data_IF_592351115078
#
_entry.id   IF_592351115078
#
_cell.length_a   1.000
_cell.length_b   1.000
_cell.length_c   1.000
_cell.angle_alpha   90.00
_cell.angle_beta   90.00
_cell.angle_gamma   90.00
#
_symmetry.space_group_name_H-M   'P 1'
#
loop_
_entity.id
_entity.type
_entity.pdbx_description
1 polymer ?
#
# COMPACT_ATOMS: atom_id res chain seq x y z
N UNK A 1 1.23 2.37 -0.61
CA UNK A 1 0.95 2.14 -2.21
C UNK A 1 2.34 2.81 -2.86
N UNK A 2 3.00 2.32 -3.68
CA UNK A 2 3.91 2.41 -4.55
C UNK A 2 2.72 3.14 -6.13
N UNK A 3 2.50 4.48 -6.65
CA UNK A 3 1.70 4.80 -7.70
C UNK A 3 2.25 5.71 -8.56
N UNK A 4 1.49 5.74 -9.81
CA UNK A 4 2.01 6.40 -10.99
C UNK A 4 0.35 7.29 -11.24
N UNK A 5 1.11 9.05 -11.63
CA UNK A 5 -0.18 9.72 -11.03
C UNK A 5 -1.25 9.74 -12.84
N UNK A 6 -0.64 8.67 -13.65
CA UNK A 6 -1.87 8.40 -14.68
C UNK A 6 -2.31 6.64 -14.57
N UNK A 7 -1.91 6.28 -13.52
CA UNK A 7 -2.20 4.76 -13.32
C UNK A 7 -4.02 4.76 -12.92
N UNK A 8 -5.35 4.42 -13.75
CA UNK A 8 -6.22 4.13 -13.45
C UNK A 8 -6.58 3.25 -12.78
N UNK A 9 -5.58 2.06 -12.24
CA UNK A 9 -5.92 1.21 -11.01
C UNK A 9 -5.50 1.70 -9.98
N UNK A 10 -4.20 2.85 -9.96
CA UNK A 10 -4.23 3.04 -8.78
C UNK A 10 -5.27 4.34 -8.47
N UNK A 11 -5.68 4.95 -9.42
CA UNK A 11 -7.00 6.31 -9.22
C UNK A 11 -8.20 5.28 -8.37
N UNK A 12 -8.77 4.39 -8.78
CA UNK A 12 -9.73 3.27 -8.71
C UNK A 12 -9.29 3.20 -6.56
N UNK A 13 -8.36 2.57 -6.69
CA UNK A 13 -7.47 2.35 -5.41
C UNK A 13 -7.84 3.47 -4.49
N UNK A 14 -7.52 4.92 -5.18
CA UNK A 14 -7.25 5.51 -3.90
C UNK A 14 -8.87 6.42 -2.61
N UNK A 15 -9.67 6.12 -3.17
CA UNK A 15 -11.06 6.42 -2.60
C UNK A 15 -10.93 5.15 -0.91
N UNK A 16 -10.41 3.86 -1.20
CA UNK A 16 -10.21 2.99 -0.23
C UNK A 16 -9.56 3.06 0.24
N UNK A 17 -8.48 3.29 -0.39
CA UNK A 17 -6.63 3.37 0.36
C UNK A 17 -7.17 4.71 1.44
N UNK A 18 -7.72 5.71 1.20
CA UNK A 18 -8.02 6.62 2.61
C UNK A 18 -9.50 6.10 3.47
N UNK A 19 -10.16 5.91 2.94
CA UNK A 19 -10.86 4.83 3.97
C UNK A 19 -10.29 4.21 5.11
N UNK A 20 -9.78 3.08 4.24
CA UNK A 20 -8.76 2.34 5.32
C UNK A 20 -7.93 3.19 6.60
N UNK A 21 -7.30 3.63 5.61
CA UNK A 21 -6.91 5.03 6.72
C UNK A 21 -7.78 5.16 7.94
N UNK A 22 -8.45 5.84 7.84
CA UNK A 22 -9.62 6.38 8.68
C UNK A 22 -9.86 4.41 9.42
N UNK A 23 -10.67 3.70 9.32
CA UNK A 23 -10.60 2.47 10.03
C UNK A 23 -9.58 2.09 10.90
N UNK A 24 -8.05 2.03 10.65
CA UNK A 24 -7.26 1.57 11.06
C UNK A 24 -6.87 2.43 12.03
N UNK A 25 -7.28 3.66 11.97
CA UNK A 25 -6.76 4.71 12.86
C UNK A 25 -8.14 4.45 14.25
N UNK A 26 -9.08 4.61 13.84
CA UNK A 26 -10.55 4.11 14.56
C UNK A 26 -10.23 2.97 15.48
N UNK A 27 -9.77 1.85 14.77
CA UNK A 27 -10.06 0.51 15.74
C UNK A 27 -8.40 0.44 16.52
N UNK A 28 -7.30 1.91 16.68
CA UNK A 28 -6.32 1.97 16.98
C UNK A 28 -5.05 1.17 16.95
N UNK A 29 -4.72 0.65 15.49
CA UNK A 29 -3.63 -0.18 14.22
C UNK A 29 -2.65 0.91 14.67
N UNK A 30 -1.30 0.41 15.45
CA UNK A 30 0.08 0.85 14.87
C UNK A 30 0.40 0.69 13.59
N UNK A 31 -0.22 0.90 12.70
CA UNK A 31 -0.09 0.83 11.41
C UNK A 31 -0.13 2.07 10.33
N UNK A 32 0.46 2.80 9.57
CA UNK A 32 0.34 3.82 9.07
C UNK A 32 0.36 3.38 7.45
N UNK A 33 -0.56 4.41 6.47
CA UNK A 33 -0.57 4.11 5.24
C UNK A 33 -0.24 5.37 4.67
N UNK A 34 0.82 4.90 3.85
CA UNK A 34 1.82 5.80 2.59
C UNK A 34 1.41 5.62 1.41
N UNK A 35 1.62 6.94 0.46
CA UNK A 35 1.25 6.80 -0.69
C UNK A 35 3.48 7.28 -1.19
N UNK A 36 3.52 6.57 -2.95
CA UNK A 36 4.97 7.17 -3.13
C UNK A 36 4.70 6.87 -4.41
N UNK A 37 4.76 8.38 -5.27
CA UNK A 37 4.81 8.64 -6.67
C UNK A 37 6.33 7.92 -7.03
N UNK A 38 6.34 6.52 -7.72
CA UNK A 38 6.87 5.78 -7.66
C UNK A 38 7.85 6.56 -9.70
N UNK A 39 7.20 7.61 -9.92
CA UNK A 39 7.39 8.15 -11.39
C UNK A 39 8.57 9.43 -11.16
N UNK A 40 8.16 9.84 -9.62
CA UNK A 40 8.99 10.86 -9.28
C UNK A 40 10.33 10.40 -8.31
N UNK A 41 10.16 9.16 -7.99
CA UNK A 41 11.21 8.35 -7.07
C UNK A 41 11.59 6.43 -7.40
N UNK A 42 12.05 7.13 -8.67
CA UNK A 42 12.45 5.64 -9.56
C UNK A 42 13.24 5.06 -8.72
N UNK A 43 14.55 5.39 -8.31
CA UNK A 43 15.67 4.74 -7.70
C UNK A 43 14.65 3.85 -6.20
N UNK A 44 14.36 4.67 -5.63
CA UNK A 44 13.09 3.85 -4.64
C UNK A 44 12.20 2.82 -5.13
N UNK A 45 11.49 2.89 -6.23
CA UNK A 45 11.01 1.82 -6.69
C UNK A 45 11.95 0.89 -7.23
N UNK A 46 12.81 1.16 -7.85
CA UNK A 46 13.98 0.09 -8.20
C UNK A 46 14.48 -0.67 -7.40
N UNK A 47 14.82 -0.05 -6.05
CA UNK A 47 14.97 -0.93 -5.04
C UNK A 47 14.51 -1.70 -3.73
N UNK A 48 12.80 -1.05 -4.30
CA UNK A 48 12.01 -2.53 -4.04
C UNK A 48 11.30 -3.12 -4.95
N UNK A 49 11.99 -2.56 -6.36
CA UNK A 49 11.47 -4.34 -6.81
C UNK A 49 9.92 -4.08 -7.71
N UNK A 50 9.56 -2.61 -7.74
CA UNK A 50 8.14 -2.23 -8.27
C UNK A 50 7.90 -2.79 -9.60
N UNK A 51 7.51 -4.09 -9.42
CA UNK A 51 7.19 -4.35 -11.19
C UNK A 51 5.96 -3.70 -11.92
N UNK A 52 5.28 -2.83 -10.75
CA UNK A 52 4.00 -2.21 -12.05
C UNK A 52 2.95 -1.92 -11.08
N UNK A 53 1.88 -0.79 -10.86
CA UNK A 53 1.28 -0.24 -10.09
C UNK A 53 -0.43 -0.46 -10.29
N UNK A 54 -1.36 -0.56 -9.09
CA UNK A 54 -0.63 -0.01 -7.92
C UNK A 54 0.50 -1.30 -7.26
N UNK A 55 1.72 -1.46 -6.49
CA UNK A 55 2.36 -2.14 -5.55
C UNK A 55 2.19 -1.60 -4.14
N UNK A 56 1.55 -2.91 -3.42
CA UNK A 56 1.31 -2.32 -1.76
C UNK A 56 2.24 -3.27 -1.18
N UNK A 57 3.38 -2.60 -0.38
CA UNK A 57 4.33 -2.92 0.22
C UNK A 57 4.62 -2.65 1.86
N UNK A 58 4.23 -4.05 2.69
CA UNK A 58 3.95 -3.65 4.26
C UNK A 58 5.49 -3.76 4.50
N UNK A 59 6.25 -2.30 5.19
CA UNK A 59 7.24 -2.45 6.16
C UNK A 59 7.01 -2.32 7.70
N UNK A 60 7.72 -3.48 8.29
CA UNK A 60 7.93 -3.12 9.84
C UNK A 60 9.32 -2.97 10.15
N UNK A 61 9.64 -2.08 10.92
CA UNK A 61 11.39 -1.24 11.56
C UNK A 61 11.52 -1.22 10.24
N UNK A 62 11.36 -0.46 9.16
CA UNK A 62 12.28 -0.11 7.92
C UNK A 62 12.24 -1.22 6.70
N UNK A 63 12.04 -2.54 7.16
CA UNK A 63 12.79 -3.60 6.29
C UNK A 63 10.75 -4.05 5.85
N UNK A 64 10.96 -4.44 4.67
CA UNK A 64 10.22 -5.30 3.55
C UNK A 64 9.70 -6.27 4.50
N UNK A 65 8.48 -6.65 4.33
CA UNK A 65 7.88 -8.06 5.64
C UNK A 65 6.68 -8.85 4.07
N UNK A 66 6.16 -7.81 3.16
CA UNK A 66 4.81 -8.79 2.17
C UNK A 66 5.06 -7.79 0.91
N UNK A 67 4.65 -7.89 0.26
CA UNK A 67 3.74 -7.34 -1.08
C UNK A 67 2.62 -8.45 -1.09
N UNK A 68 1.32 -6.94 -0.95
CA UNK A 68 -0.07 -7.43 -1.22
C UNK A 68 -0.26 -8.13 -2.43
N UNK A 69 -0.56 -9.17 -2.84
CA UNK A 69 -1.06 -10.44 -4.05
C UNK A 69 -2.38 -10.60 -4.11
N UNK A 70 -2.85 -10.09 -3.08
CA UNK A 70 -4.48 -10.32 -3.12
C UNK A 70 -5.62 -9.01 -3.79
N UNK A 71 -7.05 -9.75 -4.14
CA UNK A 71 -7.80 -8.42 -4.71
C UNK A 71 -7.57 -7.28 -3.30
N UNK A 72 -7.48 -6.19 -4.31
CA UNK A 72 -7.53 -4.59 -3.48
C UNK A 72 -8.86 -4.33 -3.47
N UNK A 73 -9.94 -5.08 -2.53
CA UNK A 73 -10.74 -4.66 -1.38
C UNK A 73 -10.46 -3.97 -0.40
N UNK A 74 -11.04 -3.74 0.66
CA UNK A 74 -11.15 -3.34 2.30
C UNK A 74 -10.94 -4.87 2.59
N UNK A 75 -11.22 -5.69 2.90
CA UNK A 75 -11.27 -6.68 3.68
C UNK A 75 -10.23 -7.50 3.08
N UNK A 76 -9.78 -7.62 1.84
CA UNK A 76 -8.37 -8.52 1.61
C UNK A 76 -7.21 -7.65 1.99
N UNK A 77 -7.35 -6.21 1.82
CA UNK A 77 -5.84 -5.84 2.77
C UNK A 77 -5.99 -5.68 4.19
N UNK A 78 -7.38 -5.46 4.64
CA UNK A 78 -7.31 -5.94 6.19
C UNK A 78 -6.77 -7.02 7.11
N UNK A 79 -7.51 -7.91 6.21
CA UNK A 79 -6.58 -9.62 6.11
C UNK A 79 -5.45 -9.90 6.35
N UNK A 80 -4.69 -9.12 4.98
CA UNK A 80 -3.08 -9.04 4.39
C UNK A 80 -2.44 -7.90 5.52
N UNK A 81 -3.21 -6.89 6.47
CA UNK A 81 -2.05 -6.53 7.43
C UNK A 81 -2.77 -7.03 8.63
N UNK A 82 -3.15 -7.71 9.05
CA UNK A 82 -3.46 -8.34 10.55
C UNK A 82 -2.59 -9.41 10.54
N UNK A 83 -2.28 -9.86 9.15
CA UNK A 83 -1.35 -11.26 9.12
C UNK A 83 -0.19 -11.00 9.41
N UNK A 84 0.29 -9.91 9.47
CA UNK A 84 1.70 -9.15 9.78
C UNK A 84 1.48 -7.79 10.68
N UNK A 85 0.75 -8.24 11.80
CA UNK A 85 0.55 -7.43 13.24
C UNK A 85 1.19 -7.96 14.35
#
# INVERSE_FOLDING_TARGET
MFYAPWCPHCHRLRPMWSQLAGVLNDQGYDVQLAVVDATKYTRLADKFEVPGFPTLIMFMNGVPVGRHQGARDMDTVLSFINDHK
#
